data_IF_850795441158
#
_entry.id   IF_850795441158
#
_cell.length_a   1.000
_cell.length_b   1.000
_cell.length_c   1.000
_cell.angle_alpha   90.00
_cell.angle_beta   90.00
_cell.angle_gamma   90.00
#
_symmetry.space_group_name_H-M   'P 1'
#
loop_
_entity.id
_entity.type
_entity.pdbx_description
1 polymer ?
#
# COMPACT_ATOMS: atom_id res chain seq x y z
N UNK A 1 8.89 15.95 32.36
CA UNK A 1 7.05 15.96 31.62
C UNK A 1 5.98 15.03 31.92
N UNK A 2 5.01 14.99 32.08
CA UNK A 2 4.56 13.40 31.40
C UNK A 2 3.98 13.30 30.12
N UNK A 3 4.73 12.32 29.60
CA UNK A 3 4.31 11.98 28.33
C UNK A 3 2.47 11.75 28.33
N UNK A 4 1.97 12.60 27.16
CA UNK A 4 0.52 12.18 27.32
C UNK A 4 0.95 10.95 26.42
N UNK A 5 -0.57 10.19 26.89
CA UNK A 5 -0.61 8.57 26.96
C UNK A 5 -1.40 8.59 24.87
N UNK A 6 -1.42 9.78 24.48
CA UNK A 6 -1.22 10.11 22.98
C UNK A 6 -0.25 9.59 22.31
N UNK A 7 0.53 10.13 22.89
CA UNK A 7 2.03 9.45 22.31
C UNK A 7 2.76 8.21 22.25
N UNK A 8 2.06 7.75 23.49
CA UNK A 8 2.15 5.82 23.88
C UNK A 8 1.74 5.13 22.24
N UNK A 9 0.56 6.08 22.27
CA UNK A 9 -0.04 5.04 20.95
C UNK A 9 0.16 5.71 19.69
N UNK A 10 1.15 6.54 19.54
CA UNK A 10 1.84 6.71 18.25
C UNK A 10 2.61 5.98 18.14
N UNK A 11 3.78 6.30 18.84
CA UNK A 11 4.95 5.00 19.31
C UNK A 11 4.68 3.61 19.13
N UNK A 12 3.03 2.96 19.64
CA UNK A 12 2.66 1.38 19.55
C UNK A 12 2.01 1.45 18.13
N UNK A 13 1.52 2.51 17.60
CA UNK A 13 1.32 2.60 16.17
C UNK A 13 2.53 2.68 15.29
N UNK A 14 3.53 3.07 15.43
CA UNK A 14 4.65 2.93 14.70
C UNK A 14 5.45 1.65 14.74
N UNK A 15 5.36 1.08 15.75
CA UNK A 15 5.97 -0.04 15.84
C UNK A 15 5.06 -1.44 15.44
N UNK A 16 3.55 -1.03 15.70
CA UNK A 16 3.10 -2.42 14.97
C UNK A 16 3.29 -2.42 13.15
N UNK A 17 2.87 -1.09 12.57
CA UNK A 17 3.38 -0.71 11.04
C UNK A 17 4.81 -1.67 10.75
N UNK A 18 5.80 -1.07 11.43
CA UNK A 18 7.11 -1.50 11.37
C UNK A 18 6.73 -2.89 11.04
N UNK A 19 6.26 -3.77 11.86
CA UNK A 19 5.82 -4.94 12.23
C UNK A 19 5.21 -5.50 10.98
N UNK A 20 4.59 -5.19 10.29
CA UNK A 20 3.24 -5.28 9.56
C UNK A 20 4.02 -5.48 8.19
N UNK A 21 4.89 -5.17 7.75
CA UNK A 21 5.66 -4.64 6.76
C UNK A 21 6.40 -6.30 6.66
N UNK A 22 6.67 -7.02 7.66
CA UNK A 22 7.44 -8.76 7.44
C UNK A 22 6.15 -9.01 6.12
N UNK A 23 5.00 -8.70 6.19
CA UNK A 23 3.94 -9.41 5.21
C UNK A 23 3.54 -8.36 3.86
N UNK A 24 3.90 -7.16 4.32
CA UNK A 24 3.63 -6.12 3.37
C UNK A 24 4.90 -5.96 2.16
N UNK A 25 5.58 -6.05 2.60
CA UNK A 25 7.14 -5.45 1.73
C UNK A 25 8.31 -6.43 1.80
N UNK A 26 7.47 -7.93 1.92
CA UNK A 26 8.42 -9.23 1.38
C UNK A 26 8.02 -10.18 0.72
N UNK A 27 6.99 -10.39 0.01
CA UNK A 27 6.63 -11.38 -0.54
C UNK A 27 7.49 -11.61 -1.80
N UNK A 28 8.05 -10.25 -2.87
CA UNK A 28 8.81 -10.27 -3.82
C UNK A 28 9.94 -10.94 -3.08
N UNK A 29 10.86 -11.26 -2.18
CA UNK A 29 11.63 -12.03 -1.79
C UNK A 29 11.61 -12.91 -1.80
N UNK A 30 10.66 -13.83 -1.31
CA UNK A 30 9.95 -14.96 -0.78
C UNK A 30 9.81 -16.14 -2.05
N UNK A 31 9.29 -15.19 -3.16
CA UNK A 31 8.65 -15.59 -4.30
C UNK A 31 10.02 -16.26 -5.47
N UNK A 32 10.79 -15.60 -5.66
CA UNK A 32 12.14 -17.28 -6.52
C UNK A 32 12.36 -18.14 -5.23
N UNK A 33 12.50 -18.16 -4.11
CA UNK A 33 13.15 -18.99 -3.23
C UNK A 33 12.26 -20.16 -2.82
N UNK A 34 10.72 -19.76 -2.98
CA UNK A 34 10.03 -21.26 -3.04
C UNK A 34 9.02 -21.50 -4.54
N UNK A 35 9.67 -20.69 -5.80
CA UNK A 35 9.00 -21.24 -6.90
C UNK A 35 10.33 -22.34 -7.33
N UNK A 36 11.47 -22.19 -6.58
CA UNK A 36 12.81 -22.56 -7.04
C UNK A 36 12.23 -24.40 -6.40
N UNK A 37 12.32 -23.97 -4.98
CA UNK A 37 12.54 -24.86 -4.09
C UNK A 37 11.22 -26.38 -4.81
N UNK A 38 9.94 -25.86 -4.79
CA UNK A 38 8.77 -26.46 -5.33
C UNK A 38 8.24 -26.82 -6.27
N UNK A 39 9.56 -25.95 -7.36
CA UNK A 39 8.65 -25.98 -8.94
C UNK A 39 7.28 -25.52 -9.15
N UNK A 40 6.84 -24.08 -8.46
CA UNK A 40 5.75 -23.93 -8.67
C UNK A 40 5.68 -22.34 -9.70
N UNK A 41 4.98 -22.16 -10.23
CA UNK A 41 4.63 -21.18 -11.42
C UNK A 41 4.59 -19.87 -10.48
N UNK A 42 5.66 -18.99 -11.24
CA UNK A 42 5.71 -17.75 -10.79
C UNK A 42 3.93 -16.81 -10.48
N UNK A 43 3.44 -17.04 -11.46
CA UNK A 43 2.04 -16.76 -11.51
C UNK A 43 0.95 -17.19 -10.72
N UNK A 44 0.92 -18.38 -10.50
CA UNK A 44 0.37 -19.36 -9.51
C UNK A 44 0.90 -18.36 -7.90
N UNK A 45 2.21 -18.44 -7.64
CA UNK A 45 2.63 -18.21 -6.19
C UNK A 45 1.77 -16.28 -6.05
N UNK A 46 1.88 -15.86 -7.66
CA UNK A 46 1.61 -14.02 -7.09
C UNK A 46 0.71 -14.15 -7.00
N UNK A 47 -0.77 -15.31 -7.19
CA UNK A 47 -2.19 -15.04 -7.07
C UNK A 47 -2.33 -14.85 -5.69
N UNK A 48 -1.39 -15.53 -4.92
CA UNK A 48 -1.69 -15.18 -3.56
C UNK A 48 -1.46 -13.82 -2.79
N UNK A 49 -0.67 -13.09 -3.31
CA UNK A 49 -0.09 -11.85 -2.95
C UNK A 49 -1.68 -11.28 -3.63
N UNK A 50 -2.01 -11.09 -4.77
CA UNK A 50 -2.89 -10.92 -5.38
C UNK A 50 -4.69 -11.20 -4.54
N UNK A 51 -4.84 -12.24 -3.93
CA UNK A 51 -5.62 -12.53 -3.27
C UNK A 51 -5.88 -11.97 -1.92
N UNK A 52 -4.55 -11.83 -1.13
CA UNK A 52 -4.35 -11.03 -0.10
C UNK A 52 -4.66 -9.72 -0.19
N UNK A 53 -4.46 -8.66 -1.28
CA UNK A 53 -4.38 -7.26 -1.67
C UNK A 53 -6.27 -7.23 -2.04
N UNK A 54 -6.53 -7.62 -2.56
CA UNK A 54 -7.96 -8.18 -3.23
C UNK A 54 -9.09 -7.96 -1.50
N UNK A 55 -8.65 -9.14 -1.16
CA UNK A 55 -9.75 -9.55 0.24
C UNK A 55 -9.37 -8.57 0.97
N UNK A 56 -8.18 -8.33 1.08
CA UNK A 56 -7.57 -7.04 2.68
C UNK A 56 -8.43 -5.49 1.98
N UNK A 57 -8.20 -5.36 1.17
CA UNK A 57 -9.67 -4.24 0.53
C UNK A 57 -10.72 -4.37 1.09
N UNK A 58 -11.32 -5.77 0.75
CA UNK A 58 -12.91 -6.16 0.96
C UNK A 58 -12.75 -6.15 2.35
N UNK A 59 -12.02 -6.33 3.05
CA UNK A 59 -12.36 -6.67 4.37
C UNK A 59 -12.45 -5.31 5.66
N UNK A 60 -11.22 -4.04 4.81
CA UNK A 60 -11.36 -3.59 5.52
C UNK A 60 -12.48 -2.83 5.36
N UNK A 61 -13.60 -2.72 4.71
CA UNK A 61 -15.30 -2.07 4.44
C UNK A 61 -15.62 -2.73 5.70
N UNK A 62 -15.79 -3.92 6.97
CA UNK A 62 -15.78 -4.40 7.47
C UNK A 62 -15.21 -3.93 9.00
N UNK A 63 -13.92 -4.01 8.87
CA UNK A 63 -12.79 -3.75 9.77
C UNK A 63 -12.88 -2.37 10.51
N UNK A 64 -13.67 -1.47 9.92
CA UNK A 64 -13.70 -0.38 10.46
C UNK A 64 -14.89 -0.35 11.13
N UNK A 65 -15.97 -0.69 10.62
CA UNK A 65 -17.60 -0.95 11.72
C UNK A 65 -16.44 -1.70 13.23
N UNK A 66 -15.91 -2.86 12.98
CA UNK A 66 -15.43 -3.94 13.70
C UNK A 66 -14.69 -3.30 14.82
N UNK A 67 -13.81 -2.05 14.55
CA UNK A 67 -13.15 -1.47 15.22
C UNK A 67 -13.48 -0.45 16.21
N UNK A 68 -15.01 0.29 15.48
CA UNK A 68 -15.72 1.04 16.57
C UNK A 68 -16.55 0.21 17.72
N UNK A 69 -17.29 -0.86 17.19
CA UNK A 69 -17.43 -1.91 18.09
C UNK A 69 -16.96 -2.60 19.50
N UNK A 70 -15.81 -3.21 19.06
CA UNK A 70 -14.96 -3.93 19.90
C UNK A 70 -13.46 -3.26 20.33
N UNK A 71 -13.09 -2.24 19.55
CA UNK A 71 -12.23 -1.44 19.58
C UNK A 71 -11.09 -1.71 18.72
N UNK A 72 -9.57 -1.04 18.80
CA UNK A 72 -8.85 -1.43 18.28
C UNK A 72 -7.39 -2.22 18.59
N UNK A 73 -7.84 -2.25 19.95
CA UNK A 73 -6.66 -3.28 20.54
C UNK A 73 -7.07 -4.97 20.20
N UNK A 74 -8.52 -5.23 20.14
CA UNK A 74 -8.56 -6.98 19.33
C UNK A 74 -7.97 -6.58 18.25
N UNK A 75 -8.43 -5.85 17.16
CA UNK A 75 -8.30 -5.93 16.24
C UNK A 75 -6.66 -6.41 15.93
N UNK A 76 -6.16 -5.41 16.19
CA UNK A 76 -4.27 -5.20 16.52
C UNK A 76 -4.18 -6.43 17.01
N UNK A 77 -4.83 -7.18 18.07
CA UNK A 77 -3.99 -8.49 18.72
C UNK A 77 -4.42 -9.72 17.33
N UNK A 78 -6.28 -9.85 16.79
CA UNK A 78 -6.11 -10.62 15.56
C UNK A 78 -4.82 -10.46 14.69
N UNK A 79 -4.56 -9.21 14.18
CA UNK A 79 -3.55 -9.14 13.34
C UNK A 79 -1.91 -9.60 13.75
N UNK A 80 -1.29 -9.63 15.02
CA UNK A 80 -0.45 -10.41 15.63
C UNK A 80 -0.35 -11.68 15.38
N UNK A 81 -1.68 -12.37 15.85
CA UNK A 81 -1.52 -13.73 15.56
C UNK A 81 -2.05 -14.04 14.19
N UNK A 82 -2.75 -13.56 13.51
CA UNK A 82 -2.14 -14.02 12.28
C UNK A 82 -1.60 -13.49 11.39
N UNK A 83 -0.77 -12.72 11.65
CA UNK A 83 0.61 -12.54 10.81
C UNK A 83 1.66 -13.35 11.28
N UNK A 84 1.55 -14.07 12.47
CA UNK A 84 2.57 -14.51 13.45
C UNK A 84 2.09 -16.00 12.61
N UNK A 85 0.76 -16.83 12.96
CA UNK A 85 0.36 -17.71 11.91
C UNK A 85 1.11 -18.13 10.73
N UNK A 86 0.59 -17.21 9.83
CA UNK A 86 1.32 -16.69 8.40
C UNK A 86 2.65 -16.93 8.32
N UNK A 87 3.45 -16.16 9.31
CA UNK A 87 5.08 -16.04 9.07
C UNK A 87 5.68 -18.01 9.07
N UNK A 88 5.07 -18.38 10.67
CA UNK A 88 5.15 -19.81 10.84
C UNK A 88 5.04 -20.91 9.74
N UNK A 89 3.50 -21.00 9.93
CA UNK A 89 2.92 -21.20 8.01
C UNK A 89 3.64 -21.24 7.16
N UNK A 90 4.28 -20.29 6.52
CA UNK A 90 4.77 -20.27 5.63
C UNK A 90 6.17 -20.73 5.37
N UNK A 91 6.78 -20.75 6.57
CA UNK A 91 7.85 -21.53 7.27
C UNK A 91 8.37 -23.45 6.97
N UNK A 92 6.88 -23.72 6.99
CA UNK A 92 6.57 -25.43 6.94
C UNK A 92 5.36 -25.06 5.82
N UNK A 93 5.13 -24.64 4.70
CA UNK A 93 4.38 -25.51 3.79
C UNK A 93 4.94 -25.68 2.79
N UNK A 94 4.47 -26.86 2.45
CA UNK A 94 4.94 -27.84 1.24
C UNK A 94 3.22 -28.05 0.00
N UNK A 95 2.37 -27.34 0.13
CA UNK A 95 1.63 -27.14 -1.01
C UNK A 95 0.97 -25.58 -1.35
N UNK A 96 1.01 -25.80 -2.40
CA UNK A 96 0.60 -24.60 -3.30
C UNK A 96 -0.69 -23.62 -2.71
N UNK A 97 -2.06 -24.67 -2.54
CA UNK A 97 -2.85 -23.80 -1.38
C UNK A 97 -3.11 -23.36 -0.18
N UNK A 98 -1.61 -24.25 0.52
CA UNK A 98 -1.23 -24.12 1.95
C UNK A 98 -1.02 -21.77 2.02
N UNK A 99 -0.08 -21.28 0.68
CA UNK A 99 0.44 -20.53 0.38
C UNK A 99 -1.44 -19.24 0.29
N UNK A 100 -2.33 -19.64 -0.11
CA UNK A 100 -3.46 -19.36 -1.03
C UNK A 100 -4.16 -18.79 0.58
N UNK A 101 -3.60 -19.59 1.50
CA UNK A 101 -4.54 -20.09 2.78
C UNK A 101 -3.90 -18.71 3.67
N UNK A 102 -2.77 -18.78 3.78
CA UNK A 102 -1.70 -18.26 4.85
C UNK A 102 -1.84 -17.14 4.14
N UNK A 103 -0.95 -16.82 3.28
CA UNK A 103 -0.87 -15.06 2.90
C UNK A 103 -1.63 -14.58 2.06
N UNK A 104 -2.55 -15.27 1.32
CA UNK A 104 -3.70 -14.69 0.67
C UNK A 104 -5.04 -14.52 1.39
N UNK A 105 -5.41 -15.49 2.34
CA UNK A 105 -6.56 -15.11 3.18
C UNK A 105 -6.25 -14.73 4.21
N UNK A 106 -5.15 -15.51 5.22
CA UNK A 106 -4.96 -14.69 6.77
C UNK A 106 -3.94 -13.48 6.42
N UNK A 107 -3.10 -13.09 5.55
CA UNK A 107 -2.46 -12.16 5.35
C UNK A 107 -3.80 -11.00 5.11
N UNK A 108 -4.79 -11.17 4.39
CA UNK A 108 -5.49 -10.08 4.24
C UNK A 108 -6.44 -10.10 5.15
N UNK A 109 -6.68 -10.70 6.09
CA UNK A 109 -6.80 -10.50 7.65
C UNK A 109 -6.61 -9.90 8.46
N UNK A 110 -5.34 -10.03 8.65
CA UNK A 110 -3.94 -9.44 9.15
C UNK A 110 -3.93 -7.70 8.85
N UNK A 111 -4.02 -7.76 7.10
CA UNK A 111 -4.03 -6.24 6.77
C UNK A 111 -5.21 -5.43 7.29
N UNK A 112 -6.14 -5.72 7.15
CA UNK A 112 -7.52 -4.88 7.12
C UNK A 112 -7.85 -4.69 8.78
N UNK A 113 -7.45 -5.27 9.79
CA UNK A 113 -7.59 -5.76 11.35
C UNK A 113 -6.26 -4.64 11.95
N UNK A 114 -5.33 -4.49 11.03
CA UNK A 114 -4.42 -3.68 11.80
C UNK A 114 -4.59 -1.83 10.62
N UNK A 115 -4.54 -1.98 9.42
CA UNK A 115 -4.28 -0.76 8.94
C UNK A 115 -5.63 0.39 9.35
N UNK A 116 -7.20 -0.01 9.03
CA UNK A 116 -8.17 0.83 9.28
C UNK A 116 -7.73 1.20 10.91
N UNK A 117 -8.09 0.18 12.22
CA UNK A 117 -8.01 0.52 13.38
C UNK A 117 -6.97 1.58 13.77
N UNK A 118 -5.43 0.96 13.44
CA UNK A 118 -4.23 1.83 13.76
C UNK A 118 -4.46 3.33 13.11
N UNK A 119 -4.75 3.84 11.98
CA UNK A 119 -5.25 4.70 11.54
C UNK A 119 -6.50 5.58 12.10
N UNK A 120 -6.97 4.85 12.47
CA UNK A 120 -8.44 5.36 12.69
C UNK A 120 -8.31 6.15 14.55
N UNK A 121 -7.43 5.19 15.08
CA UNK A 121 -7.58 5.60 16.98
C UNK A 121 -6.45 6.96 16.83
N UNK A 122 -5.11 7.08 16.16
CA UNK A 122 -4.54 7.77 16.61
C UNK A 122 -5.04 9.50 16.56
N UNK A 123 -5.97 9.62 15.40
CA UNK A 123 -6.75 11.00 15.39
C UNK A 123 -7.44 11.46 16.45
N UNK A 124 -8.30 10.18 17.24
CA UNK A 124 -8.98 10.28 18.42
C UNK A 124 -7.98 10.71 19.80
N UNK A 125 -7.05 10.50 19.79
CA UNK A 125 -6.26 10.96 21.16
C UNK A 125 -5.65 12.83 21.09
N UNK A 126 -5.85 13.52 19.90
CA UNK A 126 -5.28 14.89 19.47
C UNK A 126 -5.91 15.47 18.89
N UNK A 127 -6.43 16.90 19.43
CA UNK A 127 -6.98 18.03 18.82
C UNK A 127 -6.29 18.90 18.63
N UNK A 128 -4.66 18.79 19.24
CA UNK A 128 -3.17 20.07 18.59
C UNK A 128 -2.75 18.92 18.00
N UNK A 129 -1.62 19.37 17.50
CA UNK A 129 -0.91 18.47 16.36
C UNK A 129 -1.21 17.33 16.08
N UNK A 130 -2.69 17.35 15.48
CA UNK A 130 -2.65 15.91 15.21
C UNK A 130 -2.45 15.61 13.66
N UNK A 131 -2.28 16.21 12.79
CA UNK A 131 -1.32 16.09 11.43
C UNK A 131 -0.25 15.39 11.69
N UNK A 132 0.59 15.99 12.71
CA UNK A 132 1.89 15.54 13.12
C UNK A 132 2.01 14.22 14.29
N UNK A 133 0.85 13.80 14.76
CA UNK A 133 0.75 12.67 15.49
C UNK A 133 0.30 11.41 14.29
N UNK A 134 -0.74 11.66 13.48
CA UNK A 134 -0.92 11.19 12.73
C UNK A 134 0.45 10.44 11.08
N UNK A 135 1.32 11.49 10.89
CA UNK A 135 2.31 11.34 10.08
C UNK A 135 3.12 10.54 10.62
N UNK A 136 3.87 10.57 12.32
CA UNK A 136 4.49 9.82 12.68
C UNK A 136 4.48 8.46 13.40
N UNK A 137 2.59 8.29 13.49
CA UNK A 137 2.38 6.73 13.65
C UNK A 137 2.08 6.30 11.95
N UNK A 138 2.02 6.46 11.03
CA UNK A 138 1.63 5.82 9.58
C UNK A 138 3.28 5.64 8.78
N UNK A 139 3.84 6.37 9.31
CA UNK A 139 5.21 6.33 8.60
C UNK A 139 6.15 5.20 9.39
N UNK A 140 5.40 4.33 10.44
CA UNK A 140 5.96 2.58 10.29
C UNK A 140 5.41 1.80 9.80
N UNK A 141 4.50 1.66 8.22
CA UNK A 141 4.51 1.11 6.85
C UNK A 141 5.33 1.42 6.27
N UNK A 142 6.21 2.64 5.55
CA UNK A 142 7.39 3.03 4.88
C UNK A 142 8.22 2.26 5.53
N UNK A 143 8.83 2.71 7.11
CA UNK A 143 10.13 2.16 7.41
C UNK A 143 10.17 0.39 7.73
N UNK A 144 9.05 -0.42 7.33
CA UNK A 144 8.69 -2.01 7.78
C UNK A 144 8.85 -2.01 6.36
N UNK A 145 8.16 -1.78 5.44
CA UNK A 145 8.55 -1.39 3.79
C UNK A 145 10.13 -1.86 3.23
N UNK A 146 10.89 -0.51 3.90
CA UNK A 146 12.08 -0.95 3.55
C UNK A 146 12.95 -1.30 4.29
N UNK A 147 12.67 -1.69 5.38
CA UNK A 147 13.61 -2.49 6.64
C UNK A 147 13.50 -3.92 5.94
N UNK A 148 12.41 -4.40 5.96
CA UNK A 148 12.12 -6.08 6.21
C UNK A 148 12.59 -6.38 4.49
N UNK A 149 12.63 -6.11 3.74
CA UNK A 149 12.92 -6.78 2.08
C UNK A 149 14.46 -6.86 2.57
N UNK A 150 15.39 -5.87 2.95
CA UNK A 150 16.81 -6.15 2.96
C UNK A 150 17.36 -7.07 4.10
N UNK A 151 16.32 -7.02 5.43
CA UNK A 151 16.91 -7.87 6.50
C UNK A 151 16.60 -9.15 5.94
N UNK A 152 15.13 -9.48 5.20
CA UNK A 152 14.49 -10.56 4.99
C UNK A 152 15.74 -11.60 3.95
N UNK A 153 15.71 -10.92 2.93
CA UNK A 153 17.31 -11.26 1.67
C UNK A 153 18.48 -11.59 2.56
N UNK A 154 19.01 -10.91 3.82
CA UNK A 154 20.01 -11.32 4.32
C UNK A 154 20.20 -12.20 5.09
N UNK A 155 18.91 -12.53 5.84
CA UNK A 155 18.19 -13.87 6.84
C UNK A 155 18.17 -15.29 5.96
N UNK A 156 17.78 -14.66 4.27
CA UNK A 156 17.80 -16.12 3.59
C UNK A 156 19.61 -16.65 2.92
N UNK A 157 20.05 -15.47 2.75
CA UNK A 157 21.80 -15.61 2.50
C UNK A 157 22.62 -16.14 3.26
N UNK A 158 22.11 -16.06 4.33
CA UNK A 158 22.85 -16.19 6.01
C UNK A 158 22.25 -17.46 6.18
N UNK A 159 20.98 -18.07 6.09
CA UNK A 159 20.42 -19.12 6.49
C UNK A 159 19.67 -20.03 5.75
N UNK A 160 18.26 -20.07 5.74
CA UNK A 160 17.33 -20.02 4.49
C UNK A 160 16.13 -19.62 4.59
N UNK A 161 15.24 -19.45 3.89
CA UNK A 161 14.42 -19.40 3.71
C UNK A 161 12.78 -19.60 4.93
N UNK A 162 13.33 -20.81 4.97
CA UNK A 162 12.25 -21.18 6.28
C UNK A 162 12.94 -20.54 7.40
N UNK A 163 14.01 -20.65 8.05
CA UNK A 163 14.41 -19.63 8.81
C UNK A 163 14.40 -18.09 9.32
N UNK A 164 14.49 -17.72 7.91
CA UNK A 164 14.26 -16.52 7.45
C UNK A 164 12.57 -16.08 7.62
N UNK A 165 11.23 -16.50 7.54
CA UNK A 165 10.35 -16.66 8.19
C UNK A 165 10.10 -16.80 9.65
N UNK A 166 10.26 -17.77 10.64
CA UNK A 166 10.48 -17.82 11.61
C UNK A 166 10.77 -16.77 13.07
N UNK A 167 12.32 -15.99 12.11
CA UNK A 167 12.81 -15.07 12.33
C UNK A 167 12.08 -14.05 12.65
N UNK A 168 12.01 -13.99 10.85
CA UNK A 168 10.17 -12.02 11.11
C UNK A 168 9.46 -12.36 11.48
N UNK A 169 8.90 -14.34 11.76
CA UNK A 169 7.68 -14.47 13.00
C UNK A 169 8.00 -13.75 13.80
N UNK A 170 8.87 -14.45 14.84
CA UNK A 170 8.94 -13.37 16.22
C UNK A 170 8.93 -12.34 16.05
N UNK A 171 9.73 -12.15 15.07
CA UNK A 171 9.78 -10.44 15.43
C UNK A 171 8.40 -9.63 14.71
N UNK A 172 7.29 -9.75 14.06
CA UNK A 172 6.18 -9.60 13.43
C UNK A 172 5.42 -9.75 14.95
N UNK A 173 5.32 -11.33 15.39
CA UNK A 173 4.62 -11.68 16.80
C UNK A 173 4.63 -10.81 17.36
N UNK A 174 5.77 -10.56 18.14
CA UNK A 174 5.86 -9.55 19.08
C UNK A 174 6.00 -8.24 18.97
N UNK A 175 6.32 -7.90 17.67
CA UNK A 175 6.14 -6.12 17.60
C UNK A 175 4.84 -5.71 17.20
N UNK A 176 4.09 -6.58 16.79
CA UNK A 176 2.37 -6.29 16.74
C UNK A 176 1.65 -6.58 18.15
N UNK A 177 2.07 -8.05 19.03
CA UNK A 177 1.14 -8.23 19.86
C UNK A 177 1.16 -7.47 21.00
N UNK A 178 2.45 -7.37 21.29
CA UNK A 178 2.66 -6.91 22.73
C UNK A 178 2.44 -4.89 22.89
N UNK A 179 2.73 -4.56 21.56
CA UNK A 179 2.08 -2.45 21.40
C UNK A 179 0.91 -2.63 21.27
N UNK A 180 -0.24 -3.88 20.97
CA UNK A 180 -1.61 -3.60 20.55
C UNK A 180 -2.09 -3.54 21.70
N UNK A 181 -1.37 -4.14 23.16
CA UNK A 181 -2.02 -3.99 24.06
C UNK A 181 -2.23 -2.73 25.20
N UNK A 182 -1.76 -1.87 24.31
CA UNK A 182 -1.49 -0.02 25.11
C UNK A 182 -2.58 0.09 24.07
N UNK A 183 -3.02 -0.33 22.92
CA UNK A 183 -3.65 0.52 21.99
C UNK A 183 -5.30 0.65 22.97
N UNK A 184 -5.45 1.84 23.35
CA UNK A 184 -6.94 2.36 24.08
C UNK A 184 -7.53 3.07 22.56
N UNK A 185 -9.11 2.92 23.33
CA UNK A 185 -10.30 3.93 22.22
C UNK A 185 -9.74 5.25 23.00
N UNK A 186 -9.84 6.41 21.88
CA UNK A 186 -9.55 7.67 22.33
C UNK A 186 -10.57 8.71 23.50
N UNK A 187 -10.39 9.43 24.01
CA UNK A 187 -11.04 10.21 24.95
C UNK A 187 -12.13 10.58 24.01
N UNK A 188 -11.79 11.17 22.54
CA UNK A 188 -13.06 11.69 21.79
C UNK A 188 -14.18 10.54 21.15
N UNK A 189 -13.73 9.54 21.60
CA UNK A 189 -14.59 8.37 21.01
C UNK A 189 -15.51 7.98 22.27
N UNK A 190 -14.56 8.17 23.34
CA UNK A 190 -15.51 8.11 24.54
C UNK A 190 -17.05 9.16 24.86
N UNK A 191 -16.47 10.89 24.76
CA UNK A 191 -17.62 11.59 24.62
C UNK A 191 -18.68 11.50 23.31
N UNK A 192 -18.02 10.84 22.20
CA UNK A 192 -19.16 11.02 20.88
C UNK A 192 -20.34 9.67 20.97
N UNK A 193 -19.70 8.98 22.12
CA UNK A 193 -20.67 7.52 22.53
C UNK A 193 -21.71 7.98 23.27
N UNK A 194 -20.80 8.83 24.25
CA UNK A 194 -22.15 9.32 25.20
C UNK A 194 -22.88 10.41 25.12
N UNK A 195 -22.49 11.40 24.03
CA UNK A 195 -23.34 12.31 23.44
C UNK A 195 -24.45 12.25 22.23
N UNK A 196 -24.29 10.90 22.06
CA UNK A 196 -25.39 10.17 20.88
C UNK A 196 -25.26 11.15 19.61
N UNK A 197 -23.92 11.96 19.72
CA UNK A 197 -24.04 12.75 18.23
C UNK A 197 -23.70 11.75 17.04
N UNK A 198 -24.44 11.97 15.81
CA UNK A 198 -23.64 11.51 14.93
C UNK A 198 -22.91 12.18 14.28
N UNK A 199 -21.59 11.21 13.49
CA UNK A 199 -20.55 11.45 13.09
C UNK A 199 -20.69 12.59 11.91
N UNK A 200 -21.77 13.00 11.28
CA UNK A 200 -21.97 13.95 10.39
C UNK A 200 -22.52 15.60 11.01
N UNK A 201 -21.80 16.16 11.71
CA UNK A 201 -21.89 17.75 11.89
C UNK A 201 -20.72 18.79 11.69
N UNK A 202 -20.14 18.10 10.51
CA UNK A 202 -19.37 19.50 9.67
C UNK A 202 -20.08 19.60 8.15
N UNK A 203 -20.60 20.69 8.33
CA UNK A 203 -21.49 21.61 7.39
C UNK A 203 -20.47 21.26 6.03
N UNK A 204 -20.88 20.28 5.34
CA UNK A 204 -19.84 20.34 3.80
C UNK A 204 -21.42 20.72 2.63
N UNK A 205 -21.26 22.48 2.74
CA UNK A 205 -21.74 22.92 1.86
C UNK A 205 -21.67 22.54 0.43
N UNK A 206 -21.04 21.89 -0.60
CA UNK A 206 -20.93 21.85 -1.61
C UNK A 206 -19.82 20.48 -2.16
N UNK A 207 -20.71 19.81 -2.82
CA UNK A 207 -20.13 18.58 -3.41
C UNK A 207 -21.35 17.50 -4.23
N UNK A 208 -20.83 16.64 -5.14
CA UNK A 208 -21.58 16.01 -5.86
C UNK A 208 -21.95 14.70 -4.79
N UNK A 209 -23.53 14.11 -5.40
CA UNK A 209 -23.29 12.62 -4.76
C UNK A 209 -22.69 11.55 -5.63
N UNK A 210 -22.81 10.18 -5.07
CA UNK A 210 -21.81 9.82 -5.90
C UNK A 210 -22.41 9.02 -7.01
N UNK A 211 -23.71 8.79 -7.57
CA UNK A 211 -24.82 8.87 -8.27
C UNK A 211 -24.47 10.01 -9.33
N UNK A 212 -24.27 11.21 -9.00
CA UNK A 212 -24.06 12.30 -10.01
C UNK A 212 -22.70 12.23 -10.28
N UNK A 213 -21.18 12.19 -9.50
CA UNK A 213 -20.16 11.69 -9.87
C UNK A 213 -19.96 10.65 -10.50
N UNK A 214 -20.91 9.43 -10.82
CA UNK A 214 -20.55 7.63 -11.25
C UNK A 214 -21.04 8.70 -12.84
N UNK A 215 -22.10 9.81 -13.16
CA UNK A 215 -22.43 10.29 -14.62
C UNK A 215 -21.35 11.14 -15.32
N UNK A 216 -20.48 11.48 -14.31
CA UNK A 216 -18.79 12.50 -14.69
C UNK A 216 -17.77 11.48 -15.73
N UNK A 217 -17.51 12.29 -16.86
CA UNK A 217 -16.01 11.80 -17.50
C UNK A 217 -15.09 11.74 -16.11
N UNK A 218 -14.87 12.77 -15.62
CA UNK A 218 -13.80 12.85 -14.53
C UNK A 218 -14.13 11.53 -13.85
N UNK A 219 -14.92 10.84 -13.12
CA UNK A 219 -14.78 9.82 -12.12
C UNK A 219 -14.21 8.54 -12.80
N UNK A 220 -14.75 8.73 -13.90
CA UNK A 220 -14.06 7.49 -15.06
C UNK A 220 -12.35 7.53 -14.97
N UNK A 221 -12.13 8.75 -15.52
CA UNK A 221 -11.05 8.84 -15.95
C UNK A 221 -10.39 8.81 -14.77
N UNK A 222 -9.96 9.39 -13.52
CA UNK A 222 -9.94 9.30 -12.19
C UNK A 222 -10.02 7.65 -11.93
N UNK A 223 -11.03 7.15 -11.51
CA UNK A 223 -10.97 5.87 -11.03
C UNK A 223 -9.95 4.88 -11.96
N UNK A 224 -10.02 5.15 -13.87
CA UNK A 224 -8.90 4.41 -14.17
C UNK A 224 -7.58 4.51 -14.21
N UNK A 225 -7.23 5.74 -14.05
CA UNK A 225 -6.21 6.41 -13.64
C UNK A 225 -5.03 5.26 -12.28
N UNK A 226 -6.31 5.64 -11.12
CA UNK A 226 -6.00 4.63 -10.27
C UNK A 226 -5.59 3.34 -10.18
N UNK A 227 -6.91 2.66 -11.23
CA UNK A 227 -6.27 1.41 -11.27
C UNK A 227 -5.23 0.90 -12.09
N UNK A 228 -4.81 1.67 -13.11
CA UNK A 228 -3.91 1.51 -13.94
C UNK A 228 -2.69 1.49 -13.42
N UNK A 229 -2.59 2.45 -12.37
CA UNK A 229 -1.46 2.97 -11.52
C UNK A 229 -1.07 1.59 -10.45
N UNK A 230 -2.17 1.72 -9.83
CA UNK A 230 -1.85 0.47 -8.77
C UNK A 230 -1.50 -0.83 -9.70
N UNK A 231 -2.29 -1.05 -10.58
CA UNK A 231 -1.75 -2.44 -11.50
C UNK A 231 0.21 -2.19 -11.62
N UNK A 232 0.08 -1.39 -12.17
CA UNK A 232 1.66 -1.63 -12.35
C UNK A 232 2.87 -1.66 -11.33
N UNK A 233 2.25 -0.46 -10.13
CA UNK A 233 2.90 -0.34 -8.91
C UNK A 233 2.88 -1.95 -8.27
N UNK A 234 2.05 -2.63 -8.00
CA UNK A 234 2.20 -3.84 -7.60
C UNK A 234 2.47 -4.99 -8.56
N UNK A 235 2.62 -4.62 -9.56
CA UNK A 235 3.56 -5.43 -10.31
C UNK A 235 4.71 -5.57 -10.07
N UNK A 236 5.08 -4.11 -10.32
CA UNK A 236 6.70 -3.88 -10.04
C UNK A 236 7.58 -4.28 -8.54
N UNK A 237 6.16 -3.70 -7.06
CA UNK A 237 6.60 -4.83 -6.21
C UNK A 237 6.85 -5.78 -5.58
N UNK A 238 6.00 -6.88 -7.03
CA UNK A 238 6.26 -8.06 -6.48
C UNK A 238 7.08 -8.52 -7.55
N UNK A 239 7.55 -8.18 -8.44
CA UNK A 239 8.06 -8.80 -9.61
C UNK A 239 9.99 -8.45 -9.99
N UNK A 240 9.83 -7.32 -9.24
CA UNK A 240 11.13 -6.28 -8.98
C UNK A 240 12.33 -7.11 -8.64
N UNK A 241 12.15 -7.62 -7.54
CA UNK A 241 13.47 -8.59 -7.32
C UNK A 241 13.76 -9.74 -7.78
N UNK A 242 12.99 -10.60 -8.18
CA UNK A 242 12.77 -11.91 -9.19
C UNK A 242 13.41 -11.61 -10.46
N UNK A 243 12.69 -10.11 -10.74
CA UNK A 243 13.22 -9.96 -12.83
C UNK A 243 14.67 -9.74 -12.26
N UNK A 244 15.87 -8.58 -11.42
CA UNK A 244 17.07 -8.37 -11.12
C UNK A 244 17.63 -9.51 -11.41
N UNK A 245 17.44 -10.32 -10.38
CA UNK A 245 17.93 -12.01 -9.98
C UNK A 245 18.41 -12.15 -11.41
N UNK A 246 17.23 -12.59 -12.12
CA UNK A 246 17.14 -12.90 -13.41
C UNK A 246 18.20 -12.37 -14.55
N UNK A 247 18.50 -11.49 -14.34
CA UNK A 247 19.70 -10.34 -14.81
C UNK A 247 21.02 -9.99 -14.85
N UNK A 248 21.02 -11.20 -13.74
CA UNK A 248 22.11 -11.30 -12.78
C UNK A 248 22.23 -10.17 -12.14
N UNK A 249 21.52 -9.37 -11.14
CA UNK A 249 21.59 -8.12 -10.02
C UNK A 249 21.99 -9.44 -9.02
N UNK A 250 22.72 -8.83 -7.92
CA UNK A 250 22.24 -9.76 -6.48
C UNK A 250 21.36 -9.37 -6.15
N UNK A 251 20.68 -10.02 -5.10
CA UNK A 251 19.27 -10.23 -4.70
C UNK A 251 19.20 -9.20 -3.44
N UNK A 252 20.19 -8.88 -2.57
CA UNK A 252 20.37 -7.83 -1.62
C UNK A 252 20.76 -6.41 -2.12
N UNK A 253 21.03 -6.66 -3.61
CA UNK A 253 21.15 -4.97 -4.36
C UNK A 253 19.55 -4.50 -5.21
N UNK A 254 19.22 -5.50 -5.38
CA UNK A 254 17.61 -5.54 -5.83
C UNK A 254 16.39 -5.11 -4.12
N UNK A 255 16.63 -6.36 -3.12
CA UNK A 255 15.75 -5.66 -2.11
C UNK A 255 16.63 -4.09 -1.67
N UNK A 256 17.35 -3.43 -1.71
CA UNK A 256 17.68 -2.07 -1.69
C UNK A 256 17.07 -1.19 -2.50
N UNK A 257 17.46 -1.82 -3.86
CA UNK A 257 16.81 -0.53 -4.58
C UNK A 257 15.20 -0.72 -4.60
N UNK A 258 14.31 -1.68 -4.16
CA UNK A 258 12.87 -1.58 -3.46
C UNK A 258 13.04 -1.14 -2.58
N UNK A 259 13.82 -0.85 -0.95
CA UNK A 259 14.07 -0.37 -0.02
C UNK A 259 14.27 1.39 -0.26
N UNK A 260 14.69 1.61 -1.35
CA UNK A 260 14.99 2.89 -1.88
C UNK A 260 13.86 3.67 -2.72
N UNK A 261 12.66 2.66 -3.53
CA UNK A 261 11.22 2.83 -3.65
C UNK A 261 10.62 3.29 -2.91
N UNK A 262 10.70 3.00 -1.84
CA UNK A 262 9.89 3.28 -0.67
C UNK A 262 10.25 4.35 0.45
N UNK A 263 11.12 4.42 0.42
CA UNK A 263 12.13 5.90 1.36
C UNK A 263 11.67 7.21 -0.14
N UNK A 264 12.09 6.93 -1.34
CA UNK A 264 11.96 8.14 -1.92
C UNK A 264 9.80 8.32 -2.25
N UNK A 265 9.06 6.92 -1.97
CA UNK A 265 7.76 7.18 -2.00
C UNK A 265 7.30 8.07 -0.69
N UNK A 266 7.95 7.84 0.42
CA UNK A 266 7.59 8.39 1.47
C UNK A 266 8.07 10.06 1.48
N UNK A 267 9.17 10.41 0.74
CA UNK A 267 9.43 11.73 0.70
C UNK A 267 8.69 12.70 -0.20
N UNK A 268 8.25 11.72 -1.44
CA UNK A 268 7.28 12.31 -2.67
C UNK A 268 5.68 12.49 -1.67
N UNK A 269 5.47 12.01 -1.07
CA UNK A 269 4.15 11.69 -0.37
C UNK A 269 4.38 13.14 1.25
N UNK A 270 5.47 13.55 1.41
CA UNK A 270 5.45 14.52 2.13
C UNK A 270 5.49 15.94 1.29
N UNK A 271 6.34 15.83 0.22
CA UNK A 271 6.32 17.09 -0.69
C UNK A 271 5.45 17.36 -1.53
N UNK A 272 4.09 16.20 -1.74
CA UNK A 272 3.21 16.27 -2.43
C UNK A 272 2.24 17.05 -1.74
N UNK A 273 2.05 16.74 -0.22
CA UNK A 273 1.50 17.95 0.95
C UNK A 273 1.58 19.24 0.90
N UNK A 274 3.08 19.70 0.68
CA UNK A 274 3.17 21.17 0.67
C UNK A 274 3.24 21.96 -0.40
N UNK A 275 3.36 20.62 -1.76
CA UNK A 275 3.15 21.20 -3.15
C UNK A 275 1.67 21.53 -3.41
N UNK A 276 0.58 20.89 -3.19
CA UNK A 276 -0.84 20.95 -3.66
C UNK A 276 -1.32 22.37 -2.68
N UNK A 277 -1.04 22.48 -2.00
CA UNK A 277 -1.71 23.95 -1.55
C UNK A 277 -1.39 25.10 -2.23
N UNK A 278 -0.07 24.73 -2.91
CA UNK A 278 0.27 26.36 -4.21
C UNK A 278 0.02 25.61 -5.72
N UNK A 279 -0.22 24.76 -6.04
CA UNK A 279 -0.37 24.34 -7.14
C UNK A 279 -1.80 23.70 -7.59
N UNK A 280 -2.00 23.33 -6.62
CA UNK A 280 -3.71 21.65 -6.85
C UNK A 280 -3.23 20.82 -6.84
N UNK A 281 -4.33 20.00 -6.51
CA UNK A 281 -3.93 18.57 -6.65
C UNK A 281 -3.70 17.32 -8.17
N UNK A 282 -4.91 18.36 -8.80
CA UNK A 282 -4.68 17.64 -9.98
C UNK A 282 -3.16 18.14 -10.94
N UNK A 283 -2.78 19.19 -10.64
CA UNK A 283 -1.29 19.48 -11.40
C UNK A 283 0.04 18.42 -10.94
N UNK A 284 -0.22 18.27 -9.82
CA UNK A 284 0.66 17.88 -8.87
C UNK A 284 0.57 16.36 -9.20
N UNK A 285 -0.82 15.55 -9.54
CA UNK A 285 -0.86 14.58 -9.84
C UNK A 285 -0.09 14.10 -11.49
N UNK A 286 -0.62 15.20 -11.93
CA UNK A 286 0.25 15.10 -13.58
C UNK A 286 1.50 14.91 -13.50
N UNK A 287 2.51 16.10 -12.87
CA UNK A 287 3.94 15.70 -12.81
C UNK A 287 4.15 14.29 -11.90
N UNK A 288 3.58 14.10 -11.09
CA UNK A 288 3.75 12.38 -10.59
C UNK A 288 3.72 11.56 -11.86
N UNK A 289 2.76 11.67 -12.66
CA UNK A 289 2.74 10.29 -13.54
C UNK A 289 3.32 10.60 -14.56
N UNK A 290 3.88 11.86 -14.99
CA UNK A 290 5.08 12.09 -15.86
C UNK A 290 6.71 11.07 -15.34
N UNK A 291 6.58 11.25 -13.98
CA UNK A 291 7.76 10.13 -13.09
C UNK A 291 7.18 8.84 -13.47
N UNK A 292 6.23 8.37 -13.17
CA UNK A 292 5.64 6.99 -13.43
C UNK A 292 5.71 6.96 -14.99
N UNK A 293 5.53 7.61 -15.89
CA UNK A 293 5.37 7.20 -17.39
C UNK A 293 7.10 7.08 -17.71
N UNK A 294 8.27 7.74 -17.39
CA UNK A 294 9.76 7.84 -17.46
C UNK A 294 10.26 6.79 -17.23
N UNK A 295 9.74 6.52 -15.52
CA UNK A 295 10.52 5.52 -14.53
C UNK A 295 10.06 4.06 -15.53
N UNK A 296 8.75 3.92 -16.44
CA UNK A 296 8.00 2.94 -16.42
C UNK A 296 8.99 2.76 -17.95
N UNK A 297 9.25 3.55 -19.04
CA UNK A 297 10.19 3.64 -19.88
C UNK A 297 10.96 3.17 -20.43
N UNK A 298 11.61 3.71 -18.87
CA UNK A 298 12.94 2.81 -18.36
C UNK A 298 13.35 1.50 -18.44
N UNK A 299 12.05 1.01 -17.79
CA UNK A 299 12.29 -0.07 -17.26
C UNK A 299 12.40 -1.79 -17.84
N UNK A 300 12.63 -1.32 -19.30
CA UNK A 300 12.81 -2.43 -20.33
C UNK A 300 14.47 -2.75 -20.72
N UNK A 301 14.97 -1.35 -20.27
CA UNK A 301 16.46 -1.31 -20.68
C UNK A 301 17.30 -0.98 -18.78
N UNK A 302 16.34 -1.57 -17.80
CA UNK A 302 17.23 -1.88 -16.54
C UNK A 302 18.00 -3.35 -16.34
N UNK A 303 19.06 -2.78 -17.12
CA UNK A 303 20.39 -4.29 -17.28
C UNK A 303 21.42 -3.53 -16.09
N UNK A 304 21.29 -2.93 -15.45
CA UNK A 304 22.78 -2.88 -14.33
C UNK A 304 22.32 -2.36 -12.91
N UNK A 305 22.57 -2.73 -12.02
CA UNK A 305 22.06 -2.02 -10.93
C UNK A 305 22.34 -0.25 -10.42
N UNK A 306 22.94 0.09 -11.18
CA UNK A 306 23.07 1.95 -11.91
C UNK A 306 21.64 2.45 -11.99
N UNK A 307 21.13 1.35 -13.17
CA UNK A 307 19.95 2.10 -14.00
C UNK A 307 18.65 1.21 -12.86
N UNK A 308 18.90 0.07 -12.05
CA UNK A 308 17.61 -0.28 -11.14
C UNK A 308 17.65 0.38 -10.11
N UNK A 309 18.21 1.16 -9.86
CA UNK A 309 18.27 2.46 -8.85
C UNK A 309 17.88 3.26 -9.37
N UNK A 310 18.36 4.34 -10.55
CA UNK A 310 17.85 5.01 -10.89
C UNK A 310 16.09 5.06 -11.37
N UNK A 311 15.95 3.44 -11.71
CA UNK A 311 14.52 3.68 -11.90
C UNK A 311 13.42 3.58 -10.28
N UNK A 312 13.94 2.96 -9.59
CA UNK A 312 13.51 3.25 -8.10
C UNK A 312 13.14 4.24 -7.56
N UNK A 313 13.94 5.12 -7.85
CA UNK A 313 14.06 6.68 -7.72
C UNK A 313 12.78 7.38 -8.38
N UNK A 314 12.90 7.20 -9.56
CA UNK A 314 11.61 7.92 -10.58
C UNK A 314 10.72 7.72 -10.29
N UNK A 315 11.01 5.95 -9.87
CA UNK A 315 9.32 5.47 -10.02
C UNK A 315 9.39 5.85 -8.43
N UNK A 316 9.97 6.12 -7.37
CA UNK A 316 9.39 6.49 -6.06
C UNK A 316 8.80 7.94 -5.78
N UNK A 317 9.12 8.59 -6.91
CA UNK A 317 8.56 9.88 -6.99
C UNK A 317 6.45 9.76 -7.10
N UNK A 318 6.35 8.40 -7.38
CA UNK A 318 4.85 8.52 -7.80
C UNK A 318 3.90 7.68 -6.45
N UNK A 319 5.45 7.55 -5.68
CA UNK A 319 4.76 7.51 -3.82
C UNK A 319 3.79 8.41 -3.50
N UNK A 320 3.43 10.07 -4.05
CA UNK A 320 2.67 11.08 -3.98
C UNK A 320 1.13 10.47 -4.00
N UNK A 321 0.92 10.18 -4.87
CA UNK A 321 -0.37 9.08 -5.50
C UNK A 321 -0.91 8.57 -4.68
N UNK A 322 -0.55 8.15 -2.73
CA UNK A 322 -1.41 8.22 -1.84
C UNK A 322 -1.82 9.45 -1.08
N UNK A 323 -1.26 9.93 -1.17
CA UNK A 323 -1.90 11.57 -1.00
C UNK A 323 -2.47 12.15 -2.07
N UNK A 324 -2.49 12.34 -2.93
CA UNK A 324 -3.15 13.35 -3.77
C UNK A 324 -4.52 12.15 -4.22
N UNK A 325 -4.61 10.82 -4.07
CA UNK A 325 -5.72 10.02 -4.38
C UNK A 325 -6.81 10.82 -3.82
N UNK A 326 -6.77 11.16 -2.45
CA UNK A 326 -7.81 12.04 -1.39
C UNK A 326 -8.11 13.35 -1.91
N UNK A 327 -6.72 14.40 -2.03
CA UNK A 327 -6.86 15.58 -2.51
C UNK A 327 -7.64 15.86 -3.79
N UNK A 328 -7.35 15.06 -4.56
CA UNK A 328 -7.87 14.77 -6.02
C UNK A 328 -9.50 15.06 -5.73
N UNK A 329 -10.13 13.71 -5.32
CA UNK A 329 -11.22 13.30 -5.07
C UNK A 329 -11.99 14.39 -4.71
N UNK A 330 -11.25 14.88 -3.72
CA UNK A 330 -12.16 16.56 -2.79
C UNK A 330 -11.80 17.65 -3.80
N UNK A 331 -11.05 17.52 -4.43
CA UNK A 331 -11.00 18.95 -5.56
C UNK A 331 -11.87 18.65 -6.82
N UNK A 332 -11.98 17.64 -7.09
CA UNK A 332 -12.79 16.85 -8.62
C UNK A 332 -14.24 17.02 -7.99
N UNK A 333 -14.88 16.75 -6.89
CA UNK A 333 -16.41 15.93 -6.74
C UNK A 333 -16.68 16.88 -5.20
N UNK A 334 -15.89 17.29 -4.48
CA UNK A 334 -16.52 17.98 -3.43
C UNK A 334 -16.57 17.43 -1.94
N UNK A 335 -17.03 17.86 -0.68
CA UNK A 335 -16.56 17.10 0.31
C UNK A 335 -17.84 16.73 0.77
N UNK A 336 -18.93 16.89 0.09
CA UNK A 336 -20.40 16.45 0.73
C UNK A 336 -21.08 14.79 1.21
N UNK A 337 -20.19 14.01 -0.18
CA UNK A 337 -20.31 12.89 -0.05
C UNK A 337 -18.96 11.86 -0.76
N UNK A 338 -17.93 13.01 0.04
CA UNK A 338 -16.31 12.34 0.15
C UNK A 338 -16.28 11.20 0.21
N UNK A 339 -17.04 10.65 1.43
CA UNK A 339 -16.55 9.20 1.60
C UNK A 339 -17.07 8.28 0.79
N UNK A 340 -18.13 8.47 -0.02
CA UNK A 340 -18.67 7.18 -0.82
C UNK A 340 -17.72 7.28 -1.81
N UNK A 341 -17.86 8.46 -2.70
CA UNK A 341 -16.76 8.53 -3.45
C UNK A 341 -15.89 8.02 -3.75
N UNK A 342 -14.56 8.47 -2.83
CA UNK A 342 -13.45 8.00 -2.70
C UNK A 342 -13.50 6.50 -2.23
N UNK A 343 -14.71 5.87 -1.35
CA UNK A 343 -14.37 4.05 -1.38
C UNK A 343 -14.69 3.47 -2.39
N UNK A 344 -15.20 4.06 -3.88
CA UNK A 344 -15.08 3.10 -4.93
C UNK A 344 -13.80 3.73 -5.82
N UNK A 345 -13.22 5.04 -5.65
CA UNK A 345 -12.19 5.23 -6.10
C UNK A 345 -11.23 4.58 -5.78
N UNK A 346 -11.08 4.21 -4.55
CA UNK A 346 -10.35 3.55 -4.07
C UNK A 346 -10.33 1.94 -4.33
N UNK A 347 -11.58 1.59 -4.84
CA UNK A 347 -11.59 0.32 -4.85
C UNK A 347 -11.10 -0.23 -6.40
N UNK A 348 -11.33 1.01 -7.24
CA UNK A 348 -10.16 0.98 -8.50
C UNK A 348 -8.77 0.70 -8.63
N UNK A 349 -8.29 0.93 -7.58
CA UNK A 349 -6.73 1.43 -7.40
C UNK A 349 -6.69 -0.50 -6.98
N UNK A 350 -7.26 -0.84 -5.40
CA UNK A 350 -7.29 -2.12 -5.26
C UNK A 350 -7.08 -2.89 -5.68
N UNK A 351 -8.52 -3.05 -7.10
CA UNK A 351 -9.01 -4.40 -8.20
C UNK A 351 -7.45 -4.14 -9.16
N UNK A 352 -7.04 -2.90 -9.40
CA UNK A 352 -6.01 -3.04 -10.40
C UNK A 352 -4.46 -3.65 -9.80
N UNK A 353 -4.54 -3.12 -8.72
CA UNK A 353 -3.16 -3.75 -7.37
C UNK A 353 -3.20 -5.26 -7.28
N UNK A 354 -4.51 -5.67 -6.95
CA UNK A 354 -4.48 -7.05 -7.08
C UNK A 354 -4.38 -7.67 -8.23
N UNK A 355 -4.65 -7.29 -9.53
CA UNK A 355 -4.33 -8.25 -10.97
C UNK A 355 -3.05 -8.23 -11.35
N UNK A 356 -2.12 -7.18 -11.06
CA UNK A 356 -1.24 -6.69 -11.78
C UNK A 356 0.05 -7.58 -10.94
N UNK A 357 0.19 -8.33 -10.32
CA UNK A 357 1.83 -9.01 -9.84
C UNK A 357 0.66 -10.60 -10.71
N UNK A 358 -0.58 -11.33 -10.56
CA UNK A 358 -1.09 -11.89 -11.24
C UNK A 358 -0.42 -12.61 -12.45
N UNK A 359 -0.77 -11.24 -13.62
CA UNK A 359 -0.18 -10.92 -14.61
C UNK A 359 0.88 -11.08 -14.83
N UNK A 360 1.59 -10.12 -14.49
CA UNK A 360 2.83 -10.33 -14.59
C UNK A 360 3.67 -11.59 -14.15
N UNK A 361 3.16 -12.29 -13.37
CA UNK A 361 3.69 -13.95 -12.80
C UNK A 361 3.42 -15.10 -13.98
N UNK A 362 2.13 -14.90 -14.54
CA UNK A 362 1.52 -15.29 -15.24
C UNK A 362 2.17 -15.01 -16.99
N UNK A 363 1.91 -13.82 -17.10
CA UNK A 363 3.51 -13.58 -18.96
C UNK A 363 5.14 -14.35 -18.61
N UNK A 364 4.99 -14.11 -17.21
CA UNK A 364 6.42 -15.00 -17.08
C UNK A 364 6.77 -16.37 -17.04
N UNK A 365 5.51 -16.80 -16.69
CA UNK A 365 5.42 -18.76 -16.39
C UNK A 365 5.10 -19.05 -18.52
N UNK A 366 4.83 -18.18 -19.15
CA UNK A 366 4.25 -18.53 -20.30
C UNK A 366 5.59 -18.19 -21.60
N UNK A 367 6.24 -16.69 -21.06
CA UNK A 367 7.33 -16.24 -21.75
C UNK A 367 8.45 -16.44 -21.82
N UNK A 368 9.01 -17.21 -20.35
CA UNK A 368 10.24 -17.23 -19.49
C UNK A 368 10.75 -16.26 -19.20
N UNK A 369 9.94 -14.63 -19.47
CA UNK A 369 10.74 -13.84 -19.33
C UNK A 369 9.80 -12.24 -18.21
N UNK A 370 10.04 -11.51 -18.20
CA UNK A 370 9.50 -10.04 -17.26
C UNK A 370 9.58 -9.00 -18.43
N UNK A 371 9.54 -9.48 -19.82
CA UNK A 371 10.13 -8.54 -20.67
C UNK A 371 8.32 -8.00 -20.91
N UNK A 372 7.94 -8.80 -21.98
CA UNK A 372 6.14 -8.31 -22.21
C UNK A 372 5.48 -8.15 -21.31
N UNK A 373 5.86 -8.43 -20.20
CA UNK A 373 5.08 -7.28 -18.73
C UNK A 373 5.20 -6.29 -18.58
N UNK A 374 6.49 -5.84 -18.85
CA UNK A 374 7.29 -4.45 -18.47
C UNK A 374 7.26 -3.62 -19.75
N UNK A 375 6.96 -4.05 -20.81
CA UNK A 375 6.75 -3.91 -22.01
C UNK A 375 5.14 -3.02 -21.70
N UNK A 376 4.29 -3.99 -21.85
CA UNK A 376 2.77 -3.93 -21.28
C UNK A 376 2.55 -2.71 -19.95
N UNK A 377 3.22 -2.58 -18.66
CA UNK A 377 3.42 -1.80 -17.77
C UNK A 377 4.06 0.12 -18.35
N UNK A 378 5.06 -0.41 -19.58
CA UNK A 378 5.18 0.93 -19.73
C UNK A 378 4.23 1.61 -20.97
N UNK A 379 3.30 0.93 -21.94
CA UNK A 379 2.04 1.28 -22.56
C UNK A 379 0.80 1.85 -21.52
N UNK A 380 0.90 1.07 -20.28
CA UNK A 380 -0.04 1.55 -19.28
C UNK A 380 0.55 2.92 -18.93
N UNK A 381 1.64 3.33 -18.21
CA UNK A 381 2.66 4.19 -18.38
C UNK A 381 2.24 5.80 -18.94
N UNK A 382 2.53 5.26 -20.45
CA UNK A 382 1.95 6.15 -21.20
C UNK A 382 0.41 6.52 -20.81
N UNK A 383 -0.34 5.79 -21.63
CA UNK A 383 -2.03 5.77 -21.20
C UNK A 383 -2.38 6.40 -19.77
N UNK A 384 -1.77 6.01 -19.04
CA UNK A 384 -1.81 6.93 -17.37
C UNK A 384 -1.83 8.29 -17.63
N UNK A 385 -0.57 8.60 -18.33
CA UNK A 385 -0.30 10.10 -18.44
C UNK A 385 -1.05 10.43 -19.50
N UNK A 386 -1.94 9.65 -20.95
CA UNK A 386 -2.67 10.66 -22.13
C UNK A 386 -3.62 10.84 -21.07
N UNK A 387 -4.43 9.94 -19.90
CA UNK A 387 -5.60 9.77 -19.29
C UNK A 387 -5.68 11.48 -18.12
N UNK A 388 -4.23 11.36 -18.13
CA UNK A 388 -4.12 12.65 -17.17
C UNK A 388 -4.39 14.17 -17.83
N UNK A 389 -3.45 14.40 -18.96
CA UNK A 389 -3.87 15.53 -19.59
C UNK A 389 -5.32 15.92 -20.14
N UNK A 390 -5.73 14.62 -20.52
CA UNK A 390 -7.34 14.70 -20.32
C UNK A 390 -7.67 15.14 -19.41
N UNK A 391 -7.91 14.45 -17.80
CA UNK A 391 -8.23 14.98 -16.68
C UNK A 391 -8.34 16.52 -16.24
N UNK A 392 -6.78 16.85 -17.20
CA UNK A 392 -6.36 18.06 -16.44
C UNK A 392 -7.26 19.33 -17.32
N UNK A 393 -7.28 19.01 -18.61
CA UNK A 393 -8.09 19.65 -19.90
C UNK A 393 -9.72 19.68 -19.41
N UNK A 394 -10.33 18.55 -19.16
CA UNK A 394 -11.46 18.45 -18.58
C UNK A 394 -11.87 19.50 -17.11
N UNK A 395 -11.07 19.63 -16.23
CA UNK A 395 -10.97 20.50 -15.20
C UNK A 395 -10.74 21.70 -15.27
N UNK A 396 -9.87 22.16 -16.06
CA UNK A 396 -9.80 23.64 -16.65
C UNK A 396 -10.98 24.32 -16.83
N UNK A 397 -11.94 23.46 -17.72
CA UNK A 397 -12.71 24.07 -18.77
C UNK A 397 -13.82 24.34 -17.86
N UNK A 398 -14.27 23.22 -16.40
CA UNK A 398 -15.25 23.66 -15.70
C UNK A 398 -15.10 24.60 -14.67
N UNK A 399 -13.50 25.48 -14.63
CA UNK A 399 -13.30 26.77 -13.83
C UNK A 399 -13.30 27.62 -14.54
N UNK A 400 -13.79 27.79 -15.48
CA UNK A 400 -13.68 28.80 -16.69
C UNK A 400 -15.33 29.25 -16.76
N UNK A 401 -16.54 28.46 -16.63
CA UNK A 401 -17.96 28.76 -16.53
C UNK A 401 -18.35 29.12 -15.25
#
# INVERSE_FOLDING_TARGET
MKISYGWIIVACSLIILVALGTLTGTFSIFLEPLANQFQWERGALSAAFSICTFLGGLFAIFTGKLSDRYGPRLLVTVTGIATGIVMFGMAEVTALWQVYLLWGLLGAVAMSCCIVPVSSTIPRWFTAKRGLAISLGIIGMALGGAIWPVLAQWLIDSFDWQQAFRVMGIAAFAGILIPAQFLKPGPLQKQAIADNLPETTIAAEDGLTLRQSLKTAKFWIFGIILFLHNFYIMTILVHLVPYAKDIGITAITAASALSLFIIVSLAAQLVAAFVVDKLGGVKVLFFSLIAAMLSLLLLPFTVSAALLFLFATILGITGAMHTLQMIVSVELFGTRHIGSILGVVLFFGTFGGALGPFFAGSIYDIAGSYMPAFITCSCLGVTVFILSLVLKRITRANSQQ
#
